data_IF_261096085630
#
_entry.id   IF_261096085630
#
_cell.length_a   1.000
_cell.length_b   1.000
_cell.length_c   1.000
_cell.angle_alpha   90.00
_cell.angle_beta   90.00
_cell.angle_gamma   90.00
#
_symmetry.space_group_name_H-M   'P 1'
#
loop_
_entity.id
_entity.type
_entity.pdbx_description
1 polymer ?
#
# COMPACT_ATOMS: atom_id res chain seq x y z
N UNK A 1 -3.59 -6.97 18.75
CA UNK A 1 -2.76 -7.25 17.73
C UNK A 1 -3.41 -6.49 16.41
N UNK A 2 -2.83 -5.16 16.11
CA UNK A 2 -3.33 -4.60 15.22
C UNK A 2 -2.77 -5.52 13.53
N UNK A 3 -4.03 -5.29 12.59
CA UNK A 3 -3.81 -5.21 11.55
C UNK A 3 -2.93 -4.38 10.62
N UNK A 4 -1.80 -5.14 10.33
CA UNK A 4 -0.88 -4.03 9.17
C UNK A 4 -0.94 -4.49 8.06
N UNK A 5 -0.74 -3.86 6.68
CA UNK A 5 -0.91 -4.73 5.08
C UNK A 5 0.32 -3.49 4.77
N UNK A 6 1.18 -4.68 3.77
CA UNK A 6 1.76 -3.45 3.04
C UNK A 6 1.66 -3.71 1.66
N UNK A 7 1.50 -2.23 1.31
CA UNK A 7 1.95 -2.25 -0.46
C UNK A 7 3.12 -1.60 -0.58
N UNK A 8 3.67 -2.80 -1.89
CA UNK A 8 4.73 -3.04 -2.34
C UNK A 8 4.64 -3.02 -3.91
N UNK A 9 5.26 -1.41 -4.52
CA UNK A 9 4.81 -1.16 -5.72
C UNK A 9 6.33 -1.39 -6.76
N UNK A 10 6.14 -1.25 -8.15
CA UNK A 10 7.12 -1.70 -9.45
C UNK A 10 7.01 -0.45 -10.40
N UNK A 11 7.95 0.45 -10.65
CA UNK A 11 7.30 1.38 -11.43
C UNK A 11 7.49 1.08 -12.82
N UNK A 12 8.11 -0.03 -13.35
CA UNK A 12 7.86 -0.72 -14.91
C UNK A 12 8.63 -2.37 -14.56
N UNK A 13 7.93 -3.57 -15.50
CA UNK A 13 8.64 -4.60 -15.85
C UNK A 13 9.87 -4.69 -15.85
N UNK A 14 10.75 -3.15 -16.46
CA UNK A 14 12.43 -2.91 -16.30
C UNK A 14 13.17 -3.07 -15.17
N UNK A 15 12.57 -2.99 -13.98
CA UNK A 15 13.30 -3.05 -12.59
C UNK A 15 13.53 -4.75 -12.54
N UNK A 16 14.08 -5.58 -13.12
CA UNK A 16 14.54 -6.67 -13.53
C UNK A 16 15.67 -7.32 -12.31
N UNK A 17 15.81 -6.35 -11.84
CA UNK A 17 17.35 -6.62 -10.25
C UNK A 17 16.43 -6.86 -8.84
N UNK A 18 15.15 -6.84 -8.54
CA UNK A 18 14.57 -7.39 -6.76
C UNK A 18 15.26 -6.61 -5.74
N UNK A 19 16.11 -5.29 -6.04
CA UNK A 19 16.42 -4.52 -4.99
C UNK A 19 15.14 -3.38 -4.13
N UNK A 20 14.22 -3.15 -5.53
CA UNK A 20 13.20 -2.24 -4.95
C UNK A 20 12.28 -3.05 -3.95
N UNK A 21 11.78 -4.41 -4.41
CA UNK A 21 11.31 -5.27 -3.80
C UNK A 21 12.11 -5.87 -2.15
N UNK A 22 12.88 -6.14 -2.03
CA UNK A 22 13.86 -6.22 -1.29
C UNK A 22 14.04 -5.40 -0.46
N UNK A 23 14.03 -4.06 -0.21
CA UNK A 23 14.28 -2.91 0.22
C UNK A 23 12.82 -2.31 1.22
N UNK A 24 11.99 -2.24 0.25
CA UNK A 24 10.60 -2.17 0.40
C UNK A 24 10.06 -3.07 2.00
N UNK A 25 10.32 -4.65 1.34
CA UNK A 25 10.13 -5.71 2.51
C UNK A 25 11.34 -5.12 3.88
N UNK A 26 12.05 -4.87 3.36
CA UNK A 26 13.00 -4.79 4.66
C UNK A 26 12.70 -3.68 5.70
N UNK A 27 11.84 -2.85 4.85
CA UNK A 27 10.88 -1.65 5.98
C UNK A 27 10.19 -2.08 6.58
N UNK A 28 9.52 -2.97 5.37
CA UNK A 28 8.03 -3.40 6.27
C UNK A 28 8.70 -4.29 7.75
N UNK A 29 9.81 -4.97 7.45
CA UNK A 29 10.28 -5.63 8.81
C UNK A 29 10.67 -4.57 9.69
N UNK A 30 11.38 -3.95 9.46
CA UNK A 30 12.54 -2.93 10.18
C UNK A 30 11.25 -2.14 11.06
N UNK A 31 9.85 -1.81 10.46
CA UNK A 31 8.77 -1.41 11.17
C UNK A 31 7.99 -1.76 12.02
N UNK A 32 7.58 -3.36 11.86
CA UNK A 32 6.93 -4.38 12.53
C UNK A 32 8.14 -4.24 13.71
N UNK A 33 9.16 -4.68 13.58
CA UNK A 33 10.06 -5.04 14.56
C UNK A 33 9.97 -4.34 15.77
N UNK A 34 9.43 -2.83 15.45
CA UNK A 34 9.60 -1.56 16.43
C UNK A 34 8.12 -1.18 16.85
N UNK A 35 7.62 -1.90 15.80
CA UNK A 35 6.07 -1.76 16.29
C UNK A 35 5.06 -3.00 17.01
N UNK A 36 6.00 -3.76 18.11
CA UNK A 36 4.89 -5.12 17.89
C UNK A 36 3.78 -5.34 18.43
N UNK A 37 2.88 -4.62 18.43
CA UNK A 37 1.75 -4.45 18.24
C UNK A 37 1.03 -4.73 17.39
N UNK A 38 1.30 -4.88 16.14
CA UNK A 38 1.18 -5.08 14.82
C UNK A 38 1.65 -6.48 14.02
N UNK A 39 0.71 -7.06 13.23
CA UNK A 39 1.22 -7.98 12.26
C UNK A 39 0.74 -7.80 10.94
N UNK A 40 2.02 -8.57 10.21
CA UNK A 40 1.66 -7.93 8.69
C UNK A 40 0.78 -9.51 8.51
N UNK A 41 -0.42 -8.85 7.37
CA UNK A 41 -1.55 -9.64 6.77
C UNK A 41 -0.33 -9.91 5.52
N UNK A 42 -0.08 -11.57 4.96
CA UNK A 42 0.91 -11.99 4.27
C UNK A 42 -0.36 -12.33 3.35
N UNK A 43 -1.57 -12.51 3.59
CA UNK A 43 -2.47 -13.09 2.55
C UNK A 43 -2.62 -12.09 1.69
N UNK A 44 -2.82 -10.50 1.91
CA UNK A 44 -3.29 -9.59 0.86
C UNK A 44 -1.78 -8.77 1.07
N UNK A 45 -1.00 -9.22 -0.39
CA UNK A 45 -0.38 -8.23 -0.92
C UNK A 45 -0.71 -7.59 -2.40
N UNK A 46 -0.44 -6.56 -2.08
CA UNK A 46 -0.74 -5.77 -3.35
C UNK A 46 -0.01 -5.92 -4.19
N UNK A 47 1.44 -6.36 -3.92
CA UNK A 47 2.75 -6.65 -5.18
C UNK A 47 1.66 -7.91 -6.01
N UNK A 48 0.75 -8.45 -5.94
CA UNK A 48 0.33 -9.62 -7.35
C UNK A 48 -1.07 -9.15 -7.49
N UNK A 49 -1.94 -8.07 -7.00
CA UNK A 49 -3.03 -7.31 -7.59
C UNK A 49 -2.79 -6.59 -8.55
N UNK A 50 -1.57 -5.70 -8.58
CA UNK A 50 -1.31 -5.11 -9.95
C UNK A 50 -0.82 -5.76 -11.07
N UNK A 51 -0.54 -7.24 -10.96
CA UNK A 51 -0.71 -7.88 -12.02
C UNK A 51 -2.09 -8.53 -12.65
N UNK A 52 -2.63 -8.34 -11.73
CA UNK A 52 -4.27 -9.30 -11.86
C UNK A 52 -5.24 -8.58 -12.38
N UNK A 53 -5.20 -7.17 -11.67
CA UNK A 53 -6.53 -6.32 -11.38
C UNK A 53 -6.94 -5.08 -12.62
N UNK A 54 -7.83 -5.78 -13.11
CA UNK A 54 -8.72 -5.33 -13.88
C UNK A 54 -8.86 -4.32 -14.91
N UNK A 55 -9.31 -4.38 -16.22
CA UNK A 55 -9.61 -3.17 -17.23
C UNK A 55 -10.60 -2.10 -17.08
N UNK A 56 -10.49 -1.54 -15.90
CA UNK A 56 -11.52 -0.63 -15.17
C UNK A 56 -10.68 0.76 -15.88
N UNK A 57 -11.73 1.58 -16.29
CA UNK A 57 -11.59 2.90 -16.92
C UNK A 57 -11.09 4.34 -16.55
N UNK A 58 -11.16 4.22 -14.86
CA UNK A 58 -10.82 5.20 -14.14
C UNK A 58 -10.06 5.58 -13.06
N UNK A 59 -9.22 4.05 -12.74
CA UNK A 59 -8.52 4.40 -11.41
C UNK A 59 -7.20 3.24 -11.80
N UNK A 60 -6.57 3.49 -12.81
CA UNK A 60 -5.36 2.35 -13.09
C UNK A 60 -4.13 2.25 -12.47
N UNK A 61 -4.37 1.19 -11.48
CA UNK A 61 -3.09 0.98 -11.27
C UNK A 61 -2.28 2.09 -9.85
N UNK A 62 -2.20 1.51 -8.47
CA UNK A 62 -2.40 2.37 -7.46
C UNK A 62 -2.85 2.21 -5.93
N UNK A 63 -3.57 2.98 -4.99
CA UNK A 63 -4.17 2.56 -4.16
C UNK A 63 -5.56 2.91 -4.66
N UNK A 64 -5.51 2.57 -5.54
CA UNK A 64 -7.04 1.86 -6.40
C UNK A 64 -7.62 0.94 -6.06
N UNK A 65 -6.09 -0.13 -6.19
CA UNK A 65 -6.67 -1.38 -5.57
C UNK A 65 -7.42 -1.78 -3.98
N UNK A 66 -6.29 -0.99 -3.42
CA UNK A 66 -6.45 -0.58 -1.89
C UNK A 66 -7.98 -0.85 -1.51
N UNK A 67 -8.46 0.48 -2.69
CA UNK A 67 -9.74 1.44 -2.19
C UNK A 67 -10.64 0.00 -2.34
N UNK A 68 -10.77 -0.62 -3.91
CA UNK A 68 -10.97 -1.28 -3.95
C UNK A 68 -11.57 -2.92 -2.30
N UNK A 69 -9.89 -2.86 -2.34
CA UNK A 69 -9.99 -3.91 -1.13
C UNK A 69 -11.05 -3.79 -0.04
N UNK A 70 -10.82 -2.23 0.76
CA UNK A 70 -12.17 -1.34 1.28
C UNK A 70 -13.10 -1.85 0.99
N UNK A 71 -13.64 -1.36 -0.37
CA UNK A 71 -15.02 -1.59 -0.56
C UNK A 71 -15.44 -2.66 -0.71
N UNK A 72 -14.41 -3.74 -0.82
CA UNK A 72 -14.97 -5.70 -0.44
C UNK A 72 -14.80 -5.76 0.67
N UNK A 73 -14.85 -5.33 1.49
CA UNK A 73 -14.62 -5.49 2.71
C UNK A 73 -13.38 -6.40 3.51
N UNK A 74 -12.26 -6.82 2.33
CA UNK A 74 -11.33 -6.97 2.69
C UNK A 74 -10.04 -6.57 3.89
N UNK A 75 -10.10 -5.37 3.57
CA UNK A 75 -9.53 -4.13 4.58
C UNK A 75 -10.66 -3.51 5.29
N UNK A 76 -10.36 -3.73 6.67
CA UNK A 76 -11.52 -2.76 7.04
C UNK A 76 -11.02 -1.58 8.11
N UNK A 77 -11.93 -1.18 8.78
CA UNK A 77 -11.20 0.18 9.95
C UNK A 77 -10.74 -0.25 10.97
N UNK A 78 -9.99 0.43 11.36
CA UNK A 78 -8.36 -0.44 12.36
C UNK A 78 -7.42 -0.89 11.85
N UNK A 79 -7.77 -1.37 10.29
CA UNK A 79 -6.21 -1.52 9.62
C UNK A 79 -5.29 -0.46 9.83
N UNK A 80 -4.21 -1.00 9.06
CA UNK A 80 -3.03 -0.22 8.65
C UNK A 80 -2.26 -0.49 7.50
N UNK A 81 -2.60 0.40 6.59
CA UNK A 81 -1.72 -0.05 4.89
C UNK A 81 -0.01 0.52 5.89
N UNK A 82 0.67 0.12 5.53
CA UNK A 82 1.93 0.30 5.01
C UNK A 82 2.31 0.86 3.89
N UNK A 83 2.39 1.65 3.69
CA UNK A 83 3.18 2.35 1.97
C UNK A 83 5.25 2.73 2.18
N UNK A 84 5.75 2.62 1.37
CA UNK A 84 7.11 2.98 0.94
C UNK A 84 7.35 4.72 1.56
N UNK A 85 6.34 5.13 0.58
CA UNK A 85 6.03 6.92 0.19
C UNK A 85 5.29 7.02 -0.34
N UNK A 86 4.66 8.06 -0.50
CA UNK A 86 3.31 8.65 -0.49
C UNK A 86 3.17 9.16 -2.32
N UNK A 87 4.63 9.56 -2.51
CA UNK A 87 5.20 9.99 -3.75
C UNK A 87 5.11 8.82 -5.23
N UNK A 88 4.96 7.30 -4.71
CA UNK A 88 5.14 6.23 -5.60
C UNK A 88 3.00 5.66 -5.49
N UNK A 89 2.37 6.97 -4.97
CA UNK A 89 0.74 6.51 -5.21
C UNK A 89 0.89 7.20 -6.66
N UNK A 90 1.01 8.47 -6.90
CA UNK A 90 0.85 9.14 -8.03
C UNK A 90 2.05 10.03 -8.60
N UNK A 91 2.20 9.50 -9.48
CA UNK A 91 3.37 9.88 -10.41
C UNK A 91 2.86 11.24 -11.26
N UNK A 92 1.72 11.24 -11.20
CA UNK A 92 0.62 12.10 -12.57
C UNK A 92 -0.53 12.62 -12.08
N UNK A 93 -0.92 12.98 -10.88
CA UNK A 93 -1.36 13.78 -10.32
C UNK A 93 -1.01 14.22 -8.65
N UNK A 94 -0.99 15.48 -7.93
CA UNK A 94 -0.67 15.34 -6.53
C UNK A 94 -2.51 15.24 -6.13
N UNK A 95 -3.35 16.17 -6.80
CA UNK A 95 -4.43 16.09 -5.92
C UNK A 95 -5.48 14.49 -5.95
N UNK A 96 -4.99 13.76 -6.91
CA UNK A 96 -5.53 12.44 -7.49
C UNK A 96 -5.24 11.29 -6.02
N UNK A 97 -3.94 11.67 -5.62
CA UNK A 97 -2.79 10.62 -4.23
C UNK A 97 -3.92 11.46 -3.05
N UNK A 98 -3.92 12.65 -2.83
CA UNK A 98 -4.64 13.34 -2.03
C UNK A 98 -5.79 12.67 -1.69
N UNK A 99 -6.91 12.78 -2.87
CA UNK A 99 -8.31 12.51 -2.57
C UNK A 99 -8.84 10.50 -2.06
N UNK A 100 -7.38 10.03 -2.64
CA UNK A 100 -7.50 8.62 -2.50
C UNK A 100 -7.00 8.25 -1.07
N UNK A 101 -5.87 9.19 -1.06
CA UNK A 101 -5.31 8.63 1.00
C UNK A 101 -6.39 9.35 1.79
N UNK A 102 -7.61 10.24 1.82
CA UNK A 102 -8.53 10.90 2.03
C UNK A 102 -9.59 10.10 2.24
N UNK A 103 -9.98 9.29 0.64
CA UNK A 103 -11.02 8.09 0.55
C UNK A 103 -10.57 6.87 1.93
N UNK A 104 -9.67 6.66 1.86
CA UNK A 104 -8.70 5.43 2.79
C UNK A 104 -8.46 6.13 3.89
N UNK A 105 -8.13 7.26 4.59
CA UNK A 105 -8.55 7.47 5.97
C UNK A 105 -9.71 7.54 6.17
N UNK A 106 -10.98 8.04 5.76
CA UNK A 106 -12.22 7.97 5.67
C UNK A 106 -12.83 6.90 6.17
N UNK A 107 -12.25 5.51 5.80
CA UNK A 107 -12.64 4.18 6.08
C UNK A 107 -12.53 3.82 7.40
N UNK A 108 -11.62 4.36 7.89
CA UNK A 108 -10.96 4.12 9.01
C UNK A 108 -9.71 3.42 8.80
N UNK A 109 -8.93 3.20 8.27
CA UNK A 109 -7.88 2.92 7.84
C UNK A 109 -6.59 3.66 8.13
N UNK A 110 -5.77 2.95 9.03
CA UNK A 110 -4.79 3.95 9.02
C UNK A 110 -3.83 4.56 7.87
N UNK A 111 -2.96 5.37 7.83
CA UNK A 111 -1.57 5.13 6.26
C UNK A 111 -0.14 5.01 7.49
N UNK A 112 0.32 4.81 7.10
CA UNK A 112 2.18 4.69 7.45
C UNK A 112 3.03 4.58 6.42
N UNK A 113 3.92 5.83 6.07
CA UNK A 113 5.19 6.01 5.25
C UNK A 113 5.91 5.44 5.79
N UNK A 114 6.85 4.32 5.13
CA UNK A 114 7.82 3.76 5.61
C UNK A 114 9.38 4.35 5.64
N UNK A 115 9.63 5.15 4.46
CA UNK A 115 10.22 6.39 3.81
C UNK A 115 10.48 7.67 4.43
N UNK A 116 10.14 8.23 5.04
CA UNK A 116 9.77 9.40 5.40
C UNK A 116 10.59 9.48 7.29
N UNK A 117 10.17 8.34 7.76
CA UNK A 117 10.96 8.46 9.00
C UNK A 117 9.87 9.25 10.26
N UNK A 118 8.65 9.88 9.83
CA UNK A 118 7.98 10.32 10.71
C UNK A 118 6.56 9.72 10.44
#
# INVERSE_FOLDING_TARGET
>A
MRRAISYIRFSSERQLKGDSVRRQSKLVTDWLDKNPEFYLDSSLSFKDLGKSAFSGKHLKGGLGDFLTAIEKGLVKAGDTLLIESLDRLSRQDIDIASELLRRILRAGVDVVTLSDGE
#
